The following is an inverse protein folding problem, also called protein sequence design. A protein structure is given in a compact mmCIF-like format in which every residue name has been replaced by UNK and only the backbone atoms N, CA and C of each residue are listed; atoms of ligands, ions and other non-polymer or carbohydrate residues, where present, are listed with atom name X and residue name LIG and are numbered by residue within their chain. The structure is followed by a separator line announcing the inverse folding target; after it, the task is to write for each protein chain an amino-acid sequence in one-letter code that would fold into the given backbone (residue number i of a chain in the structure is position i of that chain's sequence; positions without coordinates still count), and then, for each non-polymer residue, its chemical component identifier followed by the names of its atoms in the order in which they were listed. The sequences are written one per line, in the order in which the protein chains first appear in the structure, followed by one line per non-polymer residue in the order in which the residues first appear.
data_IF_163765902732
#
_entry.id   IF_163765902732
#
_cell.length_a   1.000
_cell.length_b   1.000
_cell.length_c   1.000
_cell.angle_alpha   90.00
_cell.angle_beta   90.00
_cell.angle_gamma   90.00
#
_symmetry.space_group_name_H-M   'P 1'
#
loop_
_entity.id
_entity.type
_entity.pdbx_description
1 polymer ?
#
# COMPACT_ATOMS: atom_id res chain seq x y z
N UNK A 1 49.95 15.97 -51.94
CA UNK A 1 49.41 14.59 -51.66
C UNK A 1 49.93 14.07 -50.44
N UNK A 2 49.51 13.45 -49.16
CA UNK A 2 47.77 14.27 -48.75
C UNK A 2 48.18 14.09 -46.97
N UNK A 3 47.08 15.49 -46.49
CA UNK A 3 46.88 15.68 -45.41
C UNK A 3 45.51 14.89 -44.91
N UNK A 4 46.27 13.42 -44.05
CA UNK A 4 44.80 12.90 -43.91
C UNK A 4 43.76 13.50 -42.67
N UNK A 5 43.15 13.90 -43.12
CA UNK A 5 41.98 14.88 -42.62
C UNK A 5 41.30 13.79 -40.95
N UNK A 6 41.62 14.04 -39.90
CA UNK A 6 41.20 12.95 -39.02
C UNK A 6 39.17 13.43 -39.32
N UNK A 7 38.81 12.74 -38.77
CA UNK A 7 37.27 12.79 -38.98
C UNK A 7 36.26 13.43 -37.79
N UNK A 8 35.65 14.31 -38.04
CA UNK A 8 35.18 14.95 -37.07
C UNK A 8 34.34 14.34 -35.80
N UNK A 9 35.03 14.04 -34.74
CA UNK A 9 34.09 13.65 -33.51
C UNK A 9 33.19 14.32 -33.15
N UNK A 10 31.92 14.32 -33.60
CA UNK A 10 30.86 15.37 -33.07
C UNK A 10 30.47 14.94 -31.70
N UNK A 11 30.52 16.00 -30.19
CA UNK A 11 30.15 14.62 -29.01
C UNK A 11 28.64 14.77 -29.47
N UNK A 12 28.05 13.60 -29.17
CA UNK A 12 26.70 13.85 -29.05
C UNK A 12 26.45 14.24 -27.62
N UNK A 13 25.73 15.11 -27.54
CA UNK A 13 25.32 15.68 -26.60
C UNK A 13 24.13 14.53 -25.94
N UNK A 14 24.62 14.30 -24.83
CA UNK A 14 23.75 13.55 -23.84
C UNK A 14 22.34 14.19 -22.83
N UNK A 15 20.90 14.24 -23.55
CA UNK A 15 19.86 14.97 -22.88
C UNK A 15 19.50 14.47 -21.00
N UNK A 16 20.07 15.09 -19.97
CA UNK A 16 20.09 13.87 -18.31
C UNK A 16 19.20 14.73 -17.89
N UNK A 17 18.03 13.89 -17.40
CA UNK A 17 16.90 14.05 -16.67
C UNK A 17 17.31 14.38 -15.42
N UNK A 18 17.05 15.96 -14.62
CA UNK A 18 17.60 16.06 -13.37
C UNK A 18 17.17 15.64 -12.39
N UNK A 19 15.97 14.56 -12.39
CA UNK A 19 15.20 14.19 -11.49
C UNK A 19 15.73 12.51 -11.13
N UNK A 20 15.61 11.96 -12.20
CA UNK A 20 16.45 10.56 -12.28
C UNK A 20 17.82 10.40 -12.84
N UNK A 21 18.39 11.14 -13.19
CA UNK A 21 19.66 11.21 -13.92
C UNK A 21 19.53 10.15 -15.16
N UNK A 22 18.52 9.80 -15.84
CA UNK A 22 18.44 9.25 -17.31
C UNK A 22 19.04 9.76 -18.31
N UNK A 23 19.58 9.32 -19.11
CA UNK A 23 20.49 9.96 -20.39
C UNK A 23 19.51 9.62 -21.74
N UNK A 24 19.49 10.69 -22.53
CA UNK A 24 18.85 10.11 -23.86
C UNK A 24 19.72 10.90 -24.64
N UNK A 25 19.63 10.31 -25.91
CA UNK A 25 20.45 10.74 -27.30
C UNK A 25 19.63 11.78 -27.87
N UNK A 26 17.99 12.16 -28.02
CA UNK A 26 17.59 13.19 -28.13
C UNK A 26 16.80 13.77 -27.35
N UNK A 27 16.68 15.41 -27.40
CA UNK A 27 16.11 16.10 -26.40
C UNK A 27 14.91 15.79 -26.57
N UNK A 28 13.90 15.11 -27.69
CA UNK A 28 12.52 14.34 -27.57
C UNK A 28 11.99 13.81 -26.58
N UNK A 29 12.85 12.39 -26.33
CA UNK A 29 12.59 11.40 -25.50
C UNK A 29 12.85 11.81 -24.04
N UNK A 30 14.12 13.05 -23.84
CA UNK A 30 13.91 13.20 -22.35
C UNK A 30 12.58 13.91 -22.34
N UNK A 31 12.24 14.91 -23.22
CA UNK A 31 10.84 15.49 -22.97
C UNK A 31 9.09 14.81 -22.45
N UNK A 32 9.38 13.16 -23.37
CA UNK A 32 8.79 12.47 -23.72
C UNK A 32 9.21 11.56 -22.31
N UNK A 33 10.01 11.31 -21.57
CA UNK A 33 10.48 10.68 -20.36
C UNK A 33 9.61 11.77 -18.98
N UNK A 34 9.75 12.97 -19.34
CA UNK A 34 9.36 14.08 -17.71
C UNK A 34 7.76 13.89 -17.91
N UNK A 35 7.20 14.11 -19.04
CA UNK A 35 5.71 14.21 -19.05
C UNK A 35 5.24 12.55 -18.73
N UNK A 36 5.96 11.54 -18.64
CA UNK A 36 5.47 10.15 -18.51
C UNK A 36 6.00 9.40 -16.98
N UNK A 37 7.26 10.27 -16.29
CA UNK A 37 7.76 9.75 -15.34
C UNK A 37 7.15 10.79 -13.58
N UNK A 38 6.54 11.88 -14.20
CA UNK A 38 5.92 12.20 -12.93
C UNK A 38 6.26 12.21 -11.84
N UNK A 39 8.05 12.98 -11.69
CA UNK A 39 8.51 12.62 -10.13
C UNK A 39 7.95 13.44 -9.15
N UNK A 40 6.88 12.64 -8.70
CA UNK A 40 6.46 12.91 -7.44
C UNK A 40 6.98 13.07 -6.62
N UNK A 41 6.35 13.43 -5.21
CA UNK A 41 6.83 13.10 -3.63
C UNK A 41 7.00 11.68 -3.37
N UNK A 42 5.92 10.77 -3.75
CA UNK A 42 5.61 9.57 -3.77
C UNK A 42 6.36 8.74 -4.04
N UNK A 43 7.78 9.37 -5.50
CA UNK A 43 8.62 8.42 -5.57
C UNK A 43 9.75 8.47 -4.15
N UNK A 44 10.40 7.17 -3.84
CA UNK A 44 11.71 6.98 -3.52
C UNK A 44 12.69 7.53 -4.00
N UNK A 45 13.22 8.51 -3.03
CA UNK A 45 14.62 8.91 -3.05
C UNK A 45 15.63 8.89 -2.57
N UNK A 46 17.31 8.79 -3.41
CA UNK A 46 18.59 8.57 -2.97
C UNK A 46 18.39 9.51 -1.90
N UNK A 47 18.84 9.15 -0.39
CA UNK A 47 19.52 10.59 0.49
C UNK A 47 20.94 10.90 0.22
N UNK A 48 21.67 9.85 -0.46
CA UNK A 48 23.10 10.87 -0.86
C UNK A 48 22.99 11.72 -2.41
N UNK A 49 22.67 11.01 -3.26
CA UNK A 49 22.37 11.70 -4.52
C UNK A 49 20.59 12.21 -4.76
N UNK A 50 19.93 12.16 -3.99
CA UNK A 50 18.89 12.91 -4.72
C UNK A 50 17.76 12.27 -5.86
N UNK A 51 18.80 11.30 -6.13
CA UNK A 51 18.23 10.45 -7.76
C UNK A 51 16.69 9.82 -7.08
N UNK A 52 15.94 10.16 -7.74
CA UNK A 52 14.83 9.51 -8.10
C UNK A 52 14.45 8.67 -8.23
N UNK A 53 14.21 7.21 -7.98
CA UNK A 53 13.88 6.38 -8.28
C UNK A 53 12.42 5.75 -8.36
N UNK A 54 12.02 5.06 -9.07
CA UNK A 54 10.75 4.43 -9.71
C UNK A 54 9.85 3.56 -8.66
N UNK A 55 10.55 2.85 -8.04
CA UNK A 55 10.55 2.41 -6.71
C UNK A 55 11.01 1.97 -5.90
N UNK A 56 10.86 1.21 -4.58
CA UNK A 56 11.88 1.22 -3.40
C UNK A 56 12.84 -0.11 -3.56
N UNK A 57 12.36 -1.00 -4.80
CA UNK A 57 13.23 -2.24 -5.42
C UNK A 57 14.57 -1.24 -6.43
N UNK A 58 14.15 -0.68 -7.09
CA UNK A 58 14.88 -0.20 -7.85
C UNK A 58 15.99 1.45 -6.85
N UNK A 59 15.23 1.61 -5.91
CA UNK A 59 16.00 2.46 -4.42
C UNK A 59 16.96 1.12 -4.11
N UNK A 60 16.55 0.48 -3.82
CA UNK A 60 17.64 -0.88 -3.45
C UNK A 60 18.28 -1.34 -3.77
N UNK A 61 18.40 -1.28 -5.11
CA UNK A 61 19.20 -1.60 -5.96
C UNK A 61 20.70 -0.84 -6.43
N UNK A 62 20.14 0.50 -6.41
CA UNK A 62 20.88 1.67 -6.60
C UNK A 62 22.23 1.94 -5.22
N UNK A 63 21.44 1.47 -3.86
CA UNK A 63 22.18 1.64 -2.62
C UNK A 63 23.07 0.82 -2.68
N UNK A 64 22.33 -1.19 -2.70
CA UNK A 64 22.79 -2.10 -2.39
C UNK A 64 23.23 -3.50 -3.24
N UNK A 65 22.39 -2.86 -4.83
CA UNK A 65 22.34 -4.15 -5.36
C UNK A 65 23.84 -4.55 -6.24
N UNK A 66 23.44 -5.05 -7.02
CA UNK A 66 24.97 -5.77 -7.89
C UNK A 66 25.56 -5.18 -8.76
N UNK A 67 25.36 -3.80 -9.00
CA UNK A 67 26.68 -2.76 -9.36
C UNK A 67 26.29 -1.26 -8.82
N UNK A 68 27.18 -1.32 -7.58
CA UNK A 68 26.21 -0.34 -6.57
C UNK A 68 26.97 1.00 -7.50
N UNK A 69 26.59 1.93 -7.68
CA UNK A 69 27.10 2.81 -8.70
C UNK A 69 27.80 4.17 -7.55
N UNK A 70 29.09 3.92 -7.56
CA UNK A 70 29.68 4.91 -6.74
C UNK A 70 29.36 5.38 -5.19
N UNK A 71 29.67 6.95 -4.89
CA UNK A 71 29.93 7.36 -3.47
C UNK A 71 28.15 6.51 -2.79
N UNK A 72 27.11 6.51 -3.03
CA UNK A 72 26.23 6.27 -2.86
C UNK A 72 26.00 5.32 -1.94
N UNK A 73 26.25 4.03 -2.47
CA UNK A 73 26.60 2.58 -2.04
C UNK A 73 27.61 2.63 -0.39
N UNK A 74 29.20 3.28 -0.96
CA UNK A 74 29.77 3.22 0.32
C UNK A 74 29.69 4.48 1.46
N UNK A 75 28.38 5.37 1.18
CA UNK A 75 27.88 6.42 2.29
C UNK A 75 26.87 5.39 2.84
N UNK A 76 25.81 4.58 2.49
CA UNK A 76 24.58 4.23 2.70
C UNK A 76 25.29 2.75 3.35
N UNK A 77 26.71 2.11 3.02
CA UNK A 77 26.64 0.74 3.79
C UNK A 77 27.43 1.51 5.20
N UNK A 78 27.84 2.38 5.56
CA UNK A 78 28.40 3.35 6.15
C UNK A 78 27.11 3.49 7.32
N UNK A 79 26.29 4.44 6.87
CA UNK A 79 24.90 5.30 7.42
C UNK A 79 23.85 4.84 7.26
N UNK A 80 23.20 3.96 6.47
CA UNK A 80 22.26 3.54 6.14
C UNK A 80 21.63 2.47 6.54
N UNK A 81 20.26 1.95 6.51
CA UNK A 81 19.05 0.81 7.53
C UNK A 81 18.87 0.52 6.29
N UNK A 82 19.21 -0.94 6.00
CA UNK A 82 18.82 -1.43 4.91
C UNK A 82 17.39 -1.95 5.20
N UNK A 83 16.60 -1.92 6.08
CA UNK A 83 14.89 -1.64 6.25
C UNK A 83 14.40 -0.62 5.79
N UNK A 84 14.15 0.71 6.10
CA UNK A 84 13.86 1.96 6.06
C UNK A 84 14.52 2.32 4.81
N UNK A 85 15.81 2.15 4.39
CA UNK A 85 16.13 2.94 3.41
C UNK A 85 16.92 4.30 4.01
N UNK A 86 16.74 4.78 5.23
CA UNK A 86 16.78 5.93 5.45
C UNK A 86 18.60 6.20 5.65
N UNK A 87 18.97 7.24 5.95
CA UNK A 87 20.48 7.56 5.69
C UNK A 87 20.19 8.12 7.37
N UNK A 88 21.46 8.32 8.32
CA UNK A 88 21.92 8.65 9.27
C UNK A 88 23.14 9.44 9.60
N UNK A 89 22.86 10.68 10.37
CA UNK A 89 24.21 11.71 10.57
C UNK A 89 25.48 10.89 10.94
N UNK A 90 25.35 9.64 11.97
CA UNK A 90 26.66 9.12 12.75
C UNK A 90 26.09 7.53 12.74
N UNK A 91 27.16 6.28 13.01
CA UNK A 91 27.34 5.14 13.09
C UNK A 91 26.01 5.13 14.43
N UNK A 92 26.23 5.68 15.41
CA UNK A 92 25.51 5.78 16.53
C UNK A 92 24.31 5.58 16.39
N UNK A 93 23.91 6.65 16.00
CA UNK A 93 22.53 7.06 15.23
C UNK A 93 21.22 5.94 14.45
N UNK A 94 22.46 5.22 13.89
CA UNK A 94 22.03 4.19 13.20
C UNK A 94 21.58 2.83 13.84
N UNK A 95 22.74 2.72 14.69
CA UNK A 95 22.75 1.22 16.08
C UNK A 95 21.45 1.64 16.76
N UNK A 96 21.18 2.66 17.50
CA UNK A 96 20.19 2.87 18.05
C UNK A 96 18.51 2.64 17.12
N UNK A 97 18.48 3.31 15.61
CA UNK A 97 17.64 2.97 15.01
C UNK A 97 17.15 1.65 14.65
N UNK A 98 18.06 1.32 14.50
CA UNK A 98 18.19 -0.53 13.81
C UNK A 98 17.19 -1.62 15.33
N UNK A 99 17.56 -0.94 16.30
CA UNK A 99 16.53 -1.30 17.38
C UNK A 99 15.14 -1.18 17.31
N UNK A 100 14.79 -0.04 16.96
CA UNK A 100 13.34 0.57 16.62
C UNK A 100 13.32 0.51 15.50
N UNK A 101 13.30 0.33 14.52
CA UNK A 101 13.35 0.56 12.83
C UNK A 101 12.37 -1.21 12.66
N UNK A 102 12.36 -2.13 12.79
CA UNK A 102 11.47 -3.44 13.10
C UNK A 102 10.61 -3.15 13.74
N UNK A 103 8.98 -3.36 13.39
CA UNK A 103 7.99 -3.43 14.19
C UNK A 103 8.08 -4.79 14.32
N UNK A 104 7.27 -5.27 15.57
CA UNK A 104 7.07 -6.06 16.28
C UNK A 104 5.29 -6.83 15.41
N UNK A 105 5.89 -7.87 15.51
CA UNK A 105 4.09 -8.66 14.90
C UNK A 105 3.26 -7.90 15.78
N UNK A 106 1.95 -7.40 15.36
CA UNK A 106 1.18 -7.00 15.76
C UNK A 106 0.71 -8.24 16.89
N UNK A 107 0.39 -7.97 18.37
CA UNK A 107 -0.70 -9.48 18.99
C UNK A 107 -2.06 -9.86 18.03
N UNK A 108 -2.21 -11.04 17.69
CA UNK A 108 -2.80 -11.02 17.27
C UNK A 108 -4.48 -11.04 18.32
N UNK A 109 -5.36 -9.94 17.87
CA UNK A 109 -6.51 -10.27 18.84
C UNK A 109 -7.02 -11.32 18.57
N UNK A 110 -6.65 -12.25 20.21
CA UNK A 110 -6.92 -13.55 19.66
C UNK A 110 -8.62 -14.12 19.57
N UNK A 111 -8.76 -15.20 18.90
CA UNK A 111 -10.09 -15.65 18.36
C UNK A 111 -11.23 -16.08 19.68
N UNK A 112 -10.92 -15.65 20.77
CA UNK A 112 -11.30 -15.67 21.96
C UNK A 112 -12.53 -14.32 21.91
N UNK A 113 -13.40 -15.11 21.07
CA UNK A 113 -14.69 -14.07 21.31
C UNK A 113 -14.89 -12.89 21.37
N UNK A 114 -14.29 -11.92 20.40
CA UNK A 114 -14.71 -10.67 20.72
C UNK A 114 -16.15 -10.30 20.69
N UNK A 115 -17.32 -10.21 21.01
CA UNK A 115 -18.67 -10.05 20.81
C UNK A 115 -18.56 -8.90 19.57
N UNK A 116 -19.33 -8.94 18.61
CA UNK A 116 -19.99 -8.20 18.04
C UNK A 116 -20.37 -6.62 18.95
N UNK A 117 -19.47 -6.07 18.22
CA UNK A 117 -19.60 -4.47 19.16
C UNK A 117 -20.97 -4.35 18.31
N UNK A 118 -22.29 -4.26 19.14
CA UNK A 118 -22.98 -3.54 19.31
C UNK A 118 -22.81 -2.02 20.16
N UNK A 119 -21.43 -1.44 19.48
CA UNK A 119 -22.01 0.10 20.11
C UNK A 119 -22.92 0.38 19.41
N UNK A 120 -23.97 0.53 20.09
CA UNK A 120 -25.05 1.02 20.27
C UNK A 120 -23.92 2.46 19.39
N UNK A 121 -24.25 2.93 18.34
CA UNK A 121 -23.97 4.09 17.72
C UNK A 121 -25.54 4.96 18.48
N UNK A 122 -24.73 5.30 20.09
CA UNK A 122 -24.77 6.56 20.42
C UNK A 122 -24.22 7.52 20.07
N UNK A 123 -24.98 8.52 18.91
CA UNK A 123 -24.41 9.92 18.75
C UNK A 123 -23.57 10.44 19.77
N UNK A 124 -22.31 10.01 20.10
CA UNK A 124 -21.83 10.75 21.12
C UNK A 124 -20.80 11.32 20.86
N UNK A 125 -21.49 12.59 20.12
CA UNK A 125 -20.24 13.74 19.69
C UNK A 125 -19.35 14.18 20.55
N UNK A 126 -18.68 13.63 20.60
CA UNK A 126 -17.09 13.94 21.37
C UNK A 126 -16.72 15.53 20.28
N UNK A 127 -17.46 15.84 20.50
CA UNK A 127 -16.78 17.34 20.05
C UNK A 127 -15.06 17.72 20.59
N UNK A 128 -14.35 17.17 20.10
CA UNK A 128 -13.16 17.79 19.60
C UNK A 128 -13.21 18.69 18.68
N UNK A 129 -14.09 20.07 19.15
CA UNK A 129 -13.55 20.76 18.20
C UNK A 129 -11.95 21.53 18.06
N UNK A 130 -11.38 20.73 17.47
CA UNK A 130 -10.36 21.38 16.58
C UNK A 130 -9.71 20.64 15.60
N UNK A 131 -9.74 20.40 14.82
CA UNK A 131 -9.00 20.11 13.15
C UNK A 131 -10.74 20.58 12.26
N UNK A 132 -10.55 21.96 12.07
CA UNK A 132 -10.88 22.13 11.13
C UNK A 132 -10.53 22.25 9.74
N UNK A 133 -9.77 20.81 9.42
CA UNK A 133 -9.18 20.55 7.83
C UNK A 133 -9.99 20.35 6.79
N UNK A 134 -10.10 20.69 5.90
CA UNK A 134 -10.41 20.70 4.33
C UNK A 134 -10.28 19.18 3.86
N UNK A 135 -10.22 17.84 4.52
CA UNK A 135 -9.78 16.81 4.13
C UNK A 135 -10.63 15.87 4.59
N UNK A 136 -10.15 14.14 3.76
CA UNK A 136 -11.27 13.23 4.37
C UNK A 136 -11.17 13.00 5.29
N UNK A 137 -12.50 11.85 6.03
CA UNK A 137 -12.80 11.96 7.40
C UNK A 137 -11.53 10.59 8.10
N UNK A 138 -10.15 10.88 7.68
CA UNK A 138 -9.76 10.19 8.33
C UNK A 138 -9.07 8.90 6.94
N UNK A 139 -8.07 7.83 7.05
CA UNK A 139 -8.24 6.58 6.52
C UNK A 139 -8.54 5.13 7.20
N UNK A 140 -8.97 3.77 6.76
CA UNK A 140 -9.55 2.90 6.78
C UNK A 140 -9.18 1.83 6.38
N UNK A 141 -8.14 0.92 7.28
CA UNK A 141 -7.65 -0.56 6.41
C UNK A 141 -8.74 -1.53 6.42
N UNK A 142 -8.84 -2.07 5.51
CA UNK A 142 -9.45 -3.49 5.23
C UNK A 142 -8.90 -4.62 4.86
N UNK A 143 -9.36 -5.68 4.78
CA UNK A 143 -8.78 -7.01 4.62
C UNK A 143 -10.15 -7.96 4.79
N UNK A 144 -10.40 -8.64 3.94
CA UNK A 144 -11.02 -9.90 3.89
C UNK A 144 -10.49 -11.30 3.61
N UNK A 145 -11.44 -11.85 4.85
CA UNK A 145 -11.03 -13.89 4.54
C UNK A 145 -12.16 -14.10 3.28
N UNK A 146 -11.59 -15.34 2.43
CA UNK A 146 -12.24 -15.84 1.35
C UNK A 146 -12.48 -16.84 1.39
N UNK A 147 -13.61 -17.85 1.57
CA UNK A 147 -13.69 -19.49 1.17
C UNK A 147 -14.55 -18.95 -0.54
N UNK A 148 -14.10 -21.01 -0.42
CA UNK A 148 -13.94 -20.89 -1.82
C UNK A 148 -15.75 -21.77 -1.83
N UNK A 149 -16.45 -21.25 -2.88
CA UNK A 149 -17.67 -21.78 -3.61
C UNK A 149 -17.83 -22.39 -4.71
N UNK A 150 -19.39 -22.73 -5.37
CA UNK A 150 -19.55 -23.35 -6.63
C UNK A 150 -18.94 -24.83 -6.54
N UNK A 151 -19.58 -25.41 -8.01
CA UNK A 151 -19.28 -26.97 -7.65
C UNK A 151 -18.17 -27.69 -8.10
N UNK A 152 -16.64 -26.41 -8.28
CA UNK A 152 -15.08 -26.31 -8.29
C UNK A 152 -15.00 -25.67 -7.08
N UNK A 153 -15.07 -25.29 -5.73
CA UNK A 153 -14.48 -24.18 -5.13
C UNK A 153 -14.16 -22.89 -5.52
N UNK A 154 -14.02 -22.52 -6.65
CA UNK A 154 -13.83 -21.20 -8.14
C UNK A 154 -14.39 -20.03 -7.34
N UNK A 155 -15.36 -19.66 -6.66
CA UNK A 155 -15.90 -18.72 -6.45
C UNK A 155 -15.29 -18.09 -5.37
N UNK A 156 -15.28 -16.64 -5.51
CA UNK A 156 -14.60 -15.70 -4.10
C UNK A 156 -15.82 -15.89 -3.04
N UNK A 157 -15.79 -16.31 -1.93
CA UNK A 157 -17.19 -15.77 -0.94
C UNK A 157 -16.63 -15.17 0.17
N UNK A 158 -16.67 -13.66 0.80
CA UNK A 158 -16.37 -13.01 1.57
C UNK A 158 -16.97 -13.49 2.70
N UNK A 159 -16.40 -14.41 3.74
CA UNK A 159 -16.45 -15.17 4.85
C UNK A 159 -16.15 -14.73 6.41
N UNK A 160 -15.16 -13.52 6.16
CA UNK A 160 -14.83 -12.23 7.39
C UNK A 160 -14.14 -11.28 6.90
N UNK A 161 -14.85 -10.24 7.83
CA UNK A 161 -14.55 -9.01 7.32
C UNK A 161 -13.91 -7.96 7.96
N UNK A 162 -12.61 -7.16 8.33
CA UNK A 162 -11.90 -6.76 9.25
C UNK A 162 -11.30 -5.55 8.85
N UNK A 163 -11.75 -4.12 9.70
CA UNK A 163 -11.34 -2.88 9.48
C UNK A 163 -10.89 -1.93 10.87
N UNK A 164 -9.92 -1.43 10.63
CA UNK A 164 -9.06 -0.89 11.06
C UNK A 164 -8.83 0.55 11.16
N UNK A 165 -8.59 1.54 11.92
CA UNK A 165 -7.95 3.25 12.11
C UNK A 165 -6.46 3.28 11.43
N UNK A 166 -6.38 4.53 11.84
CA UNK A 166 -4.66 4.80 11.24
C UNK A 166 -3.92 4.72 12.68
N UNK A 167 -4.53 4.64 14.27
CA UNK A 167 -4.26 3.85 15.15
C UNK A 167 -4.40 2.48 15.31
N UNK A 168 -4.70 1.53 14.61
CA UNK A 168 -4.67 0.08 14.23
C UNK A 168 -5.90 -0.12 15.61
N UNK A 169 -6.55 0.75 15.70
CA UNK A 169 -7.81 0.60 16.70
C UNK A 169 -8.75 -0.64 16.05
N UNK A 170 -9.19 -1.78 16.16
CA UNK A 170 -10.28 -2.05 15.59
C UNK A 170 -12.20 -1.33 15.49
N UNK A 171 -12.20 -1.09 14.05
CA UNK A 171 -13.33 -0.98 14.18
C UNK A 171 -14.54 -1.55 13.55
N UNK A 172 -14.25 -2.77 13.19
CA UNK A 172 -15.01 -3.63 12.76
C UNK A 172 -14.78 -5.12 12.27
N UNK A 173 -14.99 -5.75 12.93
CA UNK A 173 -14.99 -6.77 12.74
C UNK A 173 -15.95 -7.82 12.90
N UNK A 174 -16.53 -9.20 11.78
CA UNK A 174 -17.44 -10.26 11.52
C UNK A 174 -17.14 -11.29 10.97
N UNK A 175 -17.52 -12.20 10.95
CA UNK A 175 -17.88 -13.18 10.20
C UNK A 175 -19.25 -13.13 9.32
N UNK A 176 -19.13 -13.38 8.02
CA UNK A 176 -20.03 -12.77 6.53
C UNK A 176 -21.02 -14.10 6.28
N UNK A 177 -21.70 -14.20 5.94
CA UNK A 177 -22.48 -15.45 5.73
C UNK A 177 -22.25 -15.39 4.30
N UNK A 178 -21.91 -17.05 3.92
CA UNK A 178 -22.03 -16.86 2.20
C UNK A 178 -23.11 -16.69 1.37
N UNK A 179 -23.47 -16.00 0.60
CA UNK A 179 -24.91 -16.13 -0.09
C UNK A 179 -24.96 -18.05 -0.86
N UNK A 180 -24.21 -18.47 -0.92
CA UNK A 180 -24.08 -20.09 -1.72
C UNK A 180 -23.40 -20.96 -0.56
N UNK A 181 -23.72 -22.03 -1.01
CA UNK A 181 -22.76 -23.21 0.24
C UNK A 181 -21.61 -22.98 0.28
N UNK A 182 -20.56 -23.07 1.08
CA UNK A 182 -18.85 -23.54 1.29
C UNK A 182 -18.66 -24.47 0.60
N UNK A 183 -17.78 -24.55 -0.54
CA UNK A 183 -17.36 -26.19 -0.80
C UNK A 183 -15.78 -26.28 -0.65
N UNK A 184 -15.08 -25.00 -0.18
CA UNK A 184 -13.65 -24.92 0.74
C UNK A 184 -13.57 -23.88 1.20
N UNK A 185 -13.12 -24.42 2.65
CA UNK A 185 -12.99 -23.12 3.52
C UNK A 185 -11.39 -22.58 3.41
N UNK A 186 -10.61 -23.22 2.58
CA UNK A 186 -9.28 -22.94 3.03
C UNK A 186 -8.65 -22.91 3.90
N UNK A 187 -8.55 -23.66 4.80
CA UNK A 187 -8.63 -23.02 6.43
C UNK A 187 -6.65 -22.75 6.57
N UNK A 188 -6.18 -23.76 5.55
CA UNK A 188 -4.49 -23.25 6.09
C UNK A 188 -4.26 -21.86 5.92
N UNK A 189 -5.14 -21.18 4.96
CA UNK A 189 -4.49 -19.67 5.13
C UNK A 189 -5.82 -18.50 5.48
N UNK A 190 -7.27 -18.93 5.56
CA UNK A 190 -8.37 -18.41 5.81
C UNK A 190 -8.46 -18.53 7.80
N UNK A 191 -7.89 -19.49 8.95
CA UNK A 191 -8.25 -20.29 9.78
C UNK A 191 -9.73 -20.50 9.88
N UNK A 192 -10.64 -20.70 8.59
CA UNK A 192 -12.24 -20.40 9.19
C UNK A 192 -12.32 -22.11 9.08
N UNK A 193 -14.00 -21.81 9.84
CA UNK A 193 -14.81 -23.21 10.24
C UNK A 193 -15.84 -22.91 9.36
N UNK A 194 -16.69 -24.10 9.42
CA UNK A 194 -18.36 -23.97 9.70
C UNK A 194 -18.74 -23.32 11.04
N UNK A 195 -18.22 -23.77 11.86
CA UNK A 195 -18.58 -22.90 13.24
C UNK A 195 -18.34 -21.69 13.40
N UNK A 196 -17.70 -21.07 12.65
CA UNK A 196 -17.35 -19.51 12.51
C UNK A 196 -18.80 -18.85 11.50
N UNK A 197 -18.98 -19.76 10.96
CA UNK A 197 -20.06 -19.41 10.18
C UNK A 197 -21.43 -19.59 10.13
N UNK A 198 -22.00 -20.76 10.93
CA UNK A 198 -23.29 -20.84 11.45
C UNK A 198 -24.23 -19.87 12.10
N UNK A 199 -23.68 -18.35 12.41
CA UNK A 199 -24.35 -17.01 13.17
C UNK A 199 -24.08 -16.13 12.36
N UNK A 200 -22.99 -16.38 11.38
CA UNK A 200 -22.56 -15.18 10.91
C UNK A 200 -23.25 -14.04 10.12
N UNK A 201 -22.88 -12.49 10.01
CA UNK A 201 -23.99 -11.74 9.66
C UNK A 201 -24.16 -11.70 7.59
N UNK A 202 -25.23 -11.63 7.83
CA UNK A 202 -25.78 -11.67 6.36
C UNK A 202 -25.04 -10.90 5.39
N UNK A 203 -24.29 -10.77 4.21
CA UNK A 203 -23.65 -9.70 3.36
C UNK A 203 -24.06 -8.40 3.00
N UNK A 204 -25.69 -8.59 3.35
CA UNK A 204 -26.22 -7.21 2.71
C UNK A 204 -25.77 -6.26 3.83
N UNK A 205 -26.17 -6.72 5.29
CA UNK A 205 -26.43 -6.02 6.30
C UNK A 205 -24.58 -5.45 6.82
N UNK A 206 -23.55 -6.56 6.38
CA UNK A 206 -22.29 -6.32 6.38
C UNK A 206 -21.90 -5.13 6.01
N UNK A 207 -21.97 -5.34 4.13
CA UNK A 207 -22.10 -4.35 3.34
C UNK A 207 -22.41 -3.11 3.60
N UNK A 208 -23.81 -2.69 4.40
CA UNK A 208 -24.10 -1.33 4.94
C UNK A 208 -23.99 -1.05 6.09
N UNK A 209 -23.58 -1.99 7.09
CA UNK A 209 -22.27 -1.74 7.81
C UNK A 209 -21.21 -0.76 7.21
N UNK A 210 -20.16 -1.37 6.08
CA UNK A 210 -19.20 -0.63 6.24
C UNK A 210 -19.30 0.31 5.06
N UNK A 211 -20.02 0.26 4.47
CA UNK A 211 -20.71 2.04 3.86
C UNK A 211 -20.63 2.64 4.65
N UNK A 212 -21.55 2.81 5.51
CA UNK A 212 -21.98 3.55 6.71
C UNK A 212 -20.86 4.21 7.34
N UNK A 213 -19.85 3.14 7.43
CA UNK A 213 -18.71 3.28 8.45
C UNK A 213 -17.78 4.70 7.54
N UNK A 214 -17.87 4.26 6.23
CA UNK A 214 -16.81 4.83 4.98
C UNK A 214 -17.28 6.20 4.71
N UNK A 215 -18.57 6.10 4.56
CA UNK A 215 -19.34 7.42 4.06
C UNK A 215 -19.33 8.53 5.21
N UNK A 216 -19.29 7.87 6.25
CA UNK A 216 -18.73 8.82 7.63
C UNK A 216 -19.79 9.96 7.31
N UNK A 217 -20.98 9.97 7.31
CA UNK A 217 -22.01 10.53 7.26
C UNK A 217 -22.36 11.91 6.08
N UNK A 218 -21.29 11.42 5.14
CA UNK A 218 -22.09 12.02 4.13
C UNK A 218 -22.95 11.45 3.33
N UNK A 219 -22.94 11.91 2.02
CA UNK A 219 -23.71 11.70 0.90
C UNK A 219 -23.24 10.97 -0.02
N UNK A 220 -23.44 9.89 -0.50
CA UNK A 220 -22.71 9.14 -1.95
C UNK A 220 -22.70 10.21 -3.00
N UNK A 221 -23.44 11.40 -3.14
CA UNK A 221 -23.14 12.07 -4.55
C UNK A 221 -21.86 13.31 -3.46
N UNK A 222 -21.95 13.62 -2.53
CA UNK A 222 -20.40 14.20 -2.46
C UNK A 222 -19.01 12.94 -2.32
N UNK A 223 -19.52 11.85 -1.72
CA UNK A 223 -18.25 11.22 -1.35
C UNK A 223 -17.97 10.33 -2.98
N UNK A 224 -18.93 11.09 -4.13
CA UNK A 224 -18.17 10.79 -5.39
C UNK A 224 -17.83 11.69 -5.86
N UNK A 225 -17.81 12.74 -6.00
CA UNK A 225 -17.63 13.90 -6.36
C UNK A 225 -16.00 14.47 -5.63
N UNK A 226 -15.74 14.83 -4.34
CA UNK A 226 -14.96 15.43 -3.76
C UNK A 226 -14.40 14.88 -3.02
N UNK A 227 -15.01 13.73 -2.42
CA UNK A 227 -15.27 12.84 -0.82
C UNK A 227 -15.30 13.35 -0.14
N UNK A 228 -15.70 14.52 0.55
CA UNK A 228 -16.06 15.28 1.54
C UNK A 228 -15.74 14.79 3.09
N UNK A 229 -16.19 14.58 3.87
CA UNK A 229 -15.77 13.48 4.77
C UNK A 229 -15.44 12.34 4.93
N UNK A 230 -15.85 12.01 3.91
CA UNK A 230 -15.47 10.33 3.96
C UNK A 230 -14.57 9.41 3.89
N UNK A 231 -14.25 8.72 4.46
CA UNK A 231 -12.97 7.59 4.89
C UNK A 231 -12.23 7.54 3.83
N UNK A 232 -10.77 7.59 3.24
CA UNK A 232 -10.41 6.40 2.53
C UNK A 232 -9.94 5.06 2.96
N UNK A 233 -10.16 4.46 1.96
CA UNK A 233 -10.04 2.65 1.67
C UNK A 233 -8.77 2.39 1.65
N UNK A 234 -8.27 2.04 2.38
CA UNK A 234 -6.77 1.24 2.04
C UNK A 234 -6.76 0.29 2.33
N UNK A 235 -5.82 -1.21 1.54
CA UNK A 235 -5.62 -2.41 1.43
C UNK A 235 -4.64 -2.87 0.78
N UNK A 236 -4.54 -4.01 0.33
CA UNK A 236 -3.76 -5.30 -0.46
C UNK A 236 -4.68 -5.77 -1.52
N UNK A 237 -4.49 -5.21 -2.76
CA UNK A 237 -5.45 -5.58 -4.07
C UNK A 237 -6.88 -5.46 -3.74
N UNK A 238 -7.25 -3.95 -3.23
CA UNK A 238 -9.02 -4.15 -2.72
C UNK A 238 -10.02 -4.70 -3.93
N UNK A 239 -9.50 -4.83 -4.79
CA UNK A 239 -10.44 -5.01 -6.05
C UNK A 239 -11.01 -6.51 -5.65
N UNK A 240 -10.12 -7.50 -4.79
CA UNK A 240 -10.88 -8.82 -4.96
C UNK A 240 -11.95 -8.69 -3.41
N UNK A 241 -11.23 -7.93 -2.52
CA UNK A 241 -12.57 -7.91 -1.39
C UNK A 241 -13.43 -6.62 -1.70
N UNK A 242 -13.34 -6.27 -2.47
CA UNK A 242 -14.93 -5.09 -2.82
C UNK A 242 -15.36 -5.52 -4.15
N UNK A 243 -15.32 -6.68 -4.41
CA UNK A 243 -15.95 -8.03 -5.58
C UNK A 243 -16.53 -8.56 -4.87
N UNK A 244 -16.05 -9.49 -3.62
CA UNK A 244 -16.31 -9.96 -2.70
C UNK A 244 -17.71 -9.94 -1.62
N UNK A 245 -17.42 -8.54 -1.14
CA UNK A 245 -18.44 -7.53 -1.02
C UNK A 245 -19.64 -7.16 -1.23
N UNK A 246 -19.20 -7.55 -3.01
CA UNK A 246 -20.53 -6.36 -3.65
C UNK A 246 -20.79 -4.85 -3.87
N UNK A 247 -19.30 -4.51 -3.38
CA UNK A 247 -19.45 -3.10 -2.54
C UNK A 247 -18.46 -1.95 -4.38
N UNK A 248 -19.09 -1.30 -4.27
CA UNK A 248 -18.22 0.01 -5.44
C UNK A 248 -18.00 1.03 -4.04
N UNK A 249 -16.87 1.28 -4.22
CA UNK A 249 -16.12 2.82 -3.45
C UNK A 249 -15.62 3.38 -4.57
N UNK A 250 -15.48 5.14 -4.76
CA UNK A 250 -15.28 5.84 -5.70
C UNK A 250 -13.16 5.63 -5.38
N UNK A 251 -13.02 5.56 -7.03
CA UNK A 251 -11.23 5.37 -7.19
C UNK A 251 -10.64 6.28 -6.54
N UNK A 252 -10.96 7.33 -6.77
CA UNK A 252 -10.05 8.55 -5.75
C UNK A 252 -9.83 8.69 -4.49
N UNK A 253 -10.80 7.51 -3.87
CA UNK A 253 -11.04 7.39 -1.96
C UNK A 253 -10.02 6.14 -1.86
N UNK A 254 -9.65 5.25 -3.04
CA UNK A 254 -8.84 4.16 -2.86
C UNK A 254 -7.40 4.50 -2.60
N UNK A 255 -6.87 3.34 -1.83
CA UNK A 255 -5.86 2.99 -1.17
C UNK A 255 -5.36 2.10 -1.12
N UNK A 256 -4.96 1.54 -2.36
CA UNK A 256 -4.33 -0.08 -2.66
C UNK A 256 -2.88 0.14 -2.98
N UNK A 257 -2.12 -1.21 -1.77
CA UNK A 257 -0.92 -1.08 -1.88
C UNK A 257 -0.26 -2.19 -2.87
N UNK A 258 -0.99 -2.68 -3.74
CA UNK A 258 -0.53 -4.00 -4.60
C UNK A 258 -0.52 -3.04 -6.10
N UNK A 259 -1.30 -1.41 -6.12
CA UNK A 259 -1.15 -0.37 -7.27
C UNK A 259 -0.48 0.42 -7.35
N UNK A 260 0.18 0.35 -5.67
CA UNK A 260 1.01 1.56 -5.51
C UNK A 260 2.11 1.46 -5.93
N UNK A 261 2.75 2.20 -7.25
CA UNK A 261 4.08 2.21 -7.61
C UNK A 261 5.53 1.80 -6.75
N UNK A 262 5.20 2.56 -6.08
CA UNK A 262 6.73 2.51 -5.24
C UNK A 262 6.87 1.64 -4.43
N UNK A 263 5.79 0.54 -3.98
CA UNK A 263 5.64 -0.89 -3.35
C UNK A 263 5.51 -1.73 -4.60
N UNK A 264 5.33 -1.62 -5.81
CA UNK A 264 5.56 -2.77 -6.84
C UNK A 264 7.03 -2.95 -7.92
N UNK A 265 6.81 -4.37 -8.00
CA UNK A 265 8.07 -4.98 -8.58
C UNK A 265 8.32 -3.34 -9.56
N UNK A 266 10.12 -3.55 -10.18
CA UNK A 266 10.34 -2.98 -11.69
C UNK A 266 9.24 -2.97 -12.87
N UNK A 267 8.65 -4.20 -12.93
CA UNK A 267 7.92 -4.51 -14.09
C UNK A 267 6.45 -4.02 -14.12
N UNK A 268 6.57 -3.36 -13.12
CA UNK A 268 4.90 -2.92 -12.65
C UNK A 268 3.69 -4.05 -12.27
N UNK A 269 4.54 -4.93 -11.92
CA UNK A 269 3.74 -6.65 -11.17
C UNK A 269 3.63 -6.22 -9.48
N UNK A 270 2.28 -6.61 -8.78
CA UNK A 270 2.73 -6.55 -7.46
C UNK A 270 3.33 -7.55 -6.82
N UNK A 271 3.65 -6.86 -5.70
CA UNK A 271 4.16 -7.85 -4.63
C UNK A 271 3.19 -8.57 -3.99
N UNK A 272 3.17 -9.71 -3.11
CA UNK A 272 2.59 -10.25 -2.33
C UNK A 272 2.86 -9.24 -0.69
N UNK A 273 1.59 -8.91 -0.08
CA UNK A 273 1.91 -8.37 0.65
C UNK A 273 2.79 -8.76 1.89
N UNK A 274 2.70 -10.22 2.25
CA UNK A 274 4.26 -11.22 3.28
C UNK A 274 5.64 -10.63 2.53
N UNK A 275 5.52 -10.31 1.38
CA UNK A 275 7.09 -9.43 0.87
C UNK A 275 7.19 -8.24 1.04
N UNK A 276 6.11 -7.72 1.36
CA UNK A 276 6.23 -6.24 1.48
C UNK A 276 6.55 -6.24 2.92
N UNK A 277 5.62 -6.56 3.86
CA UNK A 277 6.04 -6.42 5.23
C UNK A 277 7.47 -7.03 5.57
N UNK A 278 8.01 -7.97 5.14
CA UNK A 278 9.11 -8.68 5.51
C UNK A 278 10.13 -7.34 5.16
N UNK A 279 9.96 -7.00 3.95
CA UNK A 279 11.01 -6.45 3.37
C UNK A 279 11.13 -4.96 3.65
N UNK A 280 9.92 -4.11 3.61
CA UNK A 280 9.99 -3.27 4.49
C UNK A 280 9.77 -2.49 5.82
N UNK A 281 8.98 -3.82 6.68
CA UNK A 281 8.61 -3.65 8.28
C UNK A 281 9.37 -4.55 9.02
N UNK A 282 10.62 -5.52 8.43
CA UNK A 282 10.97 -6.39 8.91
C UNK A 282 10.57 -7.40 9.96
N UNK A 283 8.95 -7.70 9.46
CA UNK A 283 8.20 -8.75 10.17
C UNK A 283 8.78 -10.08 9.41
N UNK A 284 8.75 -10.76 10.32
CA UNK A 284 8.99 -12.80 9.99
C UNK A 284 8.14 -13.69 10.08
#
# INVERSE_FOLDING_TARGET
MDAEADPPQNPITRHKCLACYKQYKKKEHLIEHMKTSYHSVHQPRCGVCQKHCKSFESLREHLTGPLPRGICSKIFSQQGCQLCLALFDSPGSLIGHRETCRLSAPTCPGTSALPYIDSQFDCQDSSDENHAGEGPGGAVAIDCEMVGGGSDGSLELCARVCLVDEDERLIFHTYVQPEIPVTNYRYDITGLTEEHLKNAIPLKKVREKLLQILQNGESIGKVRLDGGKARLLVGHDLAHDLDCLKMNYPDHMLRDTAKYRPLMKTNLVSHSLKYLTRTYLGLA
#
